data_IF_761024613097
#
_entry.id   IF_761024613097
#
_cell.length_a   1.000
_cell.length_b   1.000
_cell.length_c   1.000
_cell.angle_alpha   90.00
_cell.angle_beta   90.00
_cell.angle_gamma   90.00
#
_symmetry.space_group_name_H-M   'P 1'
#
loop_
_entity.id
_entity.type
_entity.pdbx_description
1 polymer ?
#
# COMPACT_ATOMS: atom_id res chain seq x y z
N UNK A 1 -3.09 -10.33 -22.19
CA UNK A 1 -1.56 -9.88 -21.70
C UNK A 1 -1.32 -8.27 -21.63
N UNK A 2 -0.07 -8.30 -21.00
CA UNK A 2 0.32 -6.65 -21.13
C UNK A 2 0.10 -5.26 -22.29
N UNK A 3 0.39 -6.18 -23.04
CA UNK A 3 -0.18 -5.94 -24.76
C UNK A 3 -1.77 -5.29 -24.89
N UNK A 4 -2.17 -6.01 -24.19
CA UNK A 4 -3.82 -5.74 -24.63
C UNK A 4 -4.17 -4.81 -23.08
N UNK A 5 -3.51 -4.60 -22.02
CA UNK A 5 -3.81 -3.42 -21.24
C UNK A 5 -3.58 -2.22 -21.89
N UNK A 6 -2.13 -2.28 -22.62
CA UNK A 6 -2.04 -0.66 -22.74
C UNK A 6 -3.33 -0.09 -24.19
N UNK A 7 -3.57 -1.33 -24.99
CA UNK A 7 -4.85 -1.19 -26.19
C UNK A 7 -5.95 -1.13 -25.13
N UNK A 8 -6.00 -1.66 -24.44
CA UNK A 8 -7.22 -1.02 -23.82
C UNK A 8 -7.41 0.29 -23.10
N UNK A 9 -6.13 0.77 -22.68
CA UNK A 9 -5.73 2.28 -22.04
C UNK A 9 -5.81 3.34 -22.95
N UNK A 10 -5.86 3.03 -24.50
CA UNK A 10 -5.73 3.51 -25.85
C UNK A 10 -7.09 3.70 -26.46
N UNK A 11 -7.86 2.67 -26.24
CA UNK A 11 -9.08 2.70 -26.71
C UNK A 11 -10.12 2.94 -25.82
N UNK A 12 -9.63 2.91 -24.54
CA UNK A 12 -10.48 3.83 -23.57
C UNK A 12 -11.20 2.69 -22.38
N UNK A 13 -11.49 2.69 -21.03
CA UNK A 13 -11.64 2.12 -19.96
C UNK A 13 -12.90 2.65 -19.44
N UNK A 14 -14.20 2.02 -19.47
CA UNK A 14 -15.62 2.15 -19.07
C UNK A 14 -15.43 2.17 -17.27
N UNK A 15 -15.80 3.53 -16.88
CA UNK A 15 -15.81 3.49 -15.06
C UNK A 15 -16.64 4.07 -14.90
N UNK A 16 -17.52 3.42 -14.47
CA UNK A 16 -19.58 4.38 -14.23
C UNK A 16 -19.48 5.21 -15.41
N UNK A 17 -19.82 6.68 -14.64
CA UNK A 17 -20.60 7.41 -15.79
C UNK A 17 -19.30 8.06 -16.67
N UNK A 18 -18.05 7.71 -16.77
CA UNK A 18 -16.99 8.11 -17.27
C UNK A 18 -16.30 7.12 -18.15
N UNK A 19 -15.23 7.81 -18.65
CA UNK A 19 -13.95 6.62 -19.76
C UNK A 19 -13.07 7.20 -19.80
N UNK A 20 -12.21 6.26 -18.72
CA UNK A 20 -10.36 6.33 -18.74
C UNK A 20 -10.05 6.02 -19.45
N UNK A 21 -8.68 7.31 -20.44
CA UNK A 21 -8.47 6.97 -22.03
C UNK A 21 -7.28 7.27 -21.98
N UNK A 22 -6.16 6.61 -22.48
CA UNK A 22 -4.91 7.30 -22.98
C UNK A 22 -4.79 8.51 -23.98
N UNK A 23 -4.26 9.59 -23.70
CA UNK A 23 -3.81 10.92 -24.17
C UNK A 23 -2.60 11.35 -24.21
N UNK A 24 -1.45 10.15 -24.32
CA UNK A 24 -0.44 10.23 -24.57
C UNK A 24 0.69 9.00 -24.39
N UNK A 25 1.17 8.27 -25.44
CA UNK A 25 1.65 7.39 -24.86
C UNK A 25 2.92 7.39 -25.33
N UNK A 26 3.96 7.11 -24.43
CA UNK A 26 5.45 7.51 -24.79
C UNK A 26 6.59 6.32 -23.79
N UNK A 27 7.61 6.08 -24.76
CA UNK A 27 8.71 5.15 -24.51
C UNK A 27 9.23 5.35 -23.08
N UNK A 28 9.38 4.24 -22.32
CA UNK A 28 10.21 5.00 -21.03
C UNK A 28 11.82 4.57 -20.90
N UNK A 29 11.80 4.48 -19.71
CA UNK A 29 13.79 4.44 -19.79
C UNK A 29 14.30 2.98 -20.46
N UNK A 30 13.64 1.72 -20.62
CA UNK A 30 13.93 0.80 -21.18
C UNK A 30 13.37 0.61 -22.68
N UNK A 31 13.74 -0.28 -23.00
CA UNK A 31 13.17 -1.03 -24.21
C UNK A 31 11.60 -1.44 -23.83
N UNK A 32 11.68 -2.50 -23.08
CA UNK A 32 10.30 -2.88 -22.24
C UNK A 32 9.32 -1.72 -21.71
N UNK A 33 9.92 -1.09 -21.18
CA UNK A 33 8.77 0.34 -20.65
C UNK A 33 8.35 1.36 -21.74
N UNK A 34 7.08 1.52 -20.88
CA UNK A 34 6.33 2.44 -21.76
C UNK A 34 5.60 3.15 -20.56
N UNK A 35 5.08 4.44 -20.89
CA UNK A 35 4.55 5.27 -20.07
C UNK A 35 3.38 6.19 -21.14
N UNK A 36 2.55 6.30 -19.91
CA UNK A 36 1.07 6.47 -19.72
C UNK A 36 0.50 7.49 -19.35
N UNK A 37 -0.05 8.89 -20.12
CA UNK A 37 -0.88 9.28 -19.49
C UNK A 37 -2.59 9.37 -19.60
N UNK A 38 -2.91 8.98 -18.76
CA UNK A 38 -4.71 8.99 -18.65
C UNK A 38 -5.17 10.29 -18.25
N UNK A 39 -6.30 10.39 -18.73
CA UNK A 39 -6.97 11.40 -18.37
C UNK A 39 -8.41 10.69 -18.56
N UNK A 40 -9.58 11.34 -17.99
CA UNK A 40 -11.53 11.19 -17.52
C UNK A 40 -11.71 12.76 -18.05
N UNK A 41 -12.44 12.94 -19.08
CA UNK A 41 -13.19 13.58 -19.78
C UNK A 41 -12.39 15.02 -19.57
N UNK A 42 -10.81 14.58 -20.55
CA UNK A 42 -10.71 15.43 -21.02
C UNK A 42 -9.39 16.43 -19.69
N UNK A 43 -9.65 15.73 -18.56
CA UNK A 43 -8.50 16.12 -16.92
C UNK A 43 -8.07 15.07 -17.03
N UNK A 44 -6.16 15.77 -16.97
CA UNK A 44 -5.55 14.59 -16.17
C UNK A 44 -6.03 13.50 -15.06
N UNK A 45 -5.87 12.44 -15.07
CA UNK A 45 -6.27 11.32 -14.22
C UNK A 45 -4.98 10.88 -13.36
N UNK A 46 -4.14 10.19 -13.63
CA UNK A 46 -2.80 9.91 -13.49
C UNK A 46 -2.01 9.21 -14.76
N UNK A 47 -0.54 8.97 -14.13
CA UNK A 47 0.48 8.13 -15.28
C UNK A 47 -0.27 6.51 -14.77
N UNK A 48 0.51 5.91 -15.83
CA UNK A 48 0.43 4.60 -15.82
C UNK A 48 1.91 4.57 -16.66
N UNK A 49 3.09 3.77 -15.66
CA UNK A 49 4.02 3.34 -16.23
C UNK A 49 4.51 1.74 -16.63
N UNK A 50 4.17 1.43 -18.03
CA UNK A 50 4.38 -0.34 -18.11
C UNK A 50 5.18 -0.98 -18.22
N UNK A 51 6.07 -1.79 -17.71
CA UNK A 51 7.52 -2.77 -17.95
C UNK A 51 6.67 -4.16 -18.17
N UNK A 52 6.96 -4.56 -19.91
CA UNK A 52 6.70 -5.64 -19.81
C UNK A 52 7.38 -7.14 -19.62
N UNK A 53 8.61 -6.49 -18.46
CA UNK A 53 9.46 -7.82 -18.41
C UNK A 53 10.30 -8.05 -19.72
N UNK A 54 11.13 -8.93 -19.01
CA UNK A 54 12.80 -8.90 -20.07
C UNK A 54 12.99 -11.05 -19.22
N UNK A 55 12.87 -11.80 -20.36
CA UNK A 55 12.81 -13.10 -20.24
C UNK A 55 12.47 -13.57 -19.18
N UNK A 56 13.38 -14.40 -18.74
CA UNK A 56 13.21 -14.93 -17.50
C UNK A 56 13.82 -14.28 -15.60
N UNK A 57 13.90 -13.11 -16.34
CA UNK A 57 14.72 -12.32 -15.01
C UNK A 57 14.50 -11.12 -14.28
N UNK A 58 13.26 -10.61 -15.40
CA UNK A 58 13.02 -9.21 -14.80
C UNK A 58 11.24 -9.64 -15.27
N UNK A 59 10.75 -9.87 -14.01
CA UNK A 59 9.02 -9.91 -14.21
C UNK A 59 8.11 -8.54 -14.57
N UNK A 60 7.49 -8.70 -15.28
CA UNK A 60 6.47 -7.08 -15.56
C UNK A 60 5.91 -6.66 -14.11
N UNK A 61 5.68 -5.69 -14.68
CA UNK A 61 5.57 -4.95 -13.79
C UNK A 61 4.55 -3.27 -13.95
N UNK A 62 3.40 -3.01 -13.00
CA UNK A 62 2.76 -1.69 -13.74
C UNK A 62 2.94 -0.79 -12.38
N UNK A 63 2.87 0.58 -12.63
CA UNK A 63 3.04 1.53 -11.25
C UNK A 63 2.34 2.38 -12.14
N UNK A 64 1.06 2.86 -10.67
CA UNK A 64 0.02 3.69 -11.21
C UNK A 64 0.95 5.07 -10.42
N UNK A 65 1.32 6.32 -10.63
CA UNK A 65 1.58 7.48 -10.35
C UNK A 65 0.93 8.97 -10.64
N UNK A 66 1.13 10.06 -9.92
CA UNK A 66 0.68 11.40 -10.63
C UNK A 66 -0.86 11.58 -10.44
N UNK A 67 -1.53 10.18 -9.55
CA UNK A 67 -2.85 10.47 -9.17
C UNK A 67 -3.45 11.90 -8.79
N UNK A 68 -4.38 12.46 -10.12
CA UNK A 68 -5.28 13.58 -9.46
C UNK A 68 -6.50 12.99 -8.61
N UNK A 69 -6.31 13.64 -7.67
CA UNK A 69 -7.30 13.39 -6.17
C UNK A 69 -8.74 13.51 -6.97
N UNK A 70 -9.11 14.84 -7.98
CA UNK A 70 -10.31 15.34 -8.44
C UNK A 70 -10.38 14.85 -9.84
N UNK A 71 -10.88 14.16 -10.63
CA UNK A 71 -10.69 13.99 -11.97
C UNK A 71 -11.79 14.68 -13.17
N UNK A 72 -12.47 15.45 -12.43
CA UNK A 72 -13.76 16.10 -13.31
C UNK A 72 -14.22 16.60 -12.42
N UNK A 73 -14.96 17.94 -12.41
CA UNK A 73 -15.09 19.42 -11.79
C UNK A 73 -16.40 20.26 -12.08
N UNK A 74 -16.29 21.30 -11.57
CA UNK A 74 -17.24 22.04 -11.08
C UNK A 74 -18.63 21.97 -11.27
N UNK A 75 -19.03 20.94 -12.13
CA UNK A 75 -20.85 20.66 -12.27
C UNK A 75 -20.98 19.35 -12.02
N UNK A 76 -20.08 18.46 -12.49
CA UNK A 76 -19.78 17.10 -12.19
C UNK A 76 -18.40 16.01 -11.14
N UNK A 77 -18.43 16.65 -10.25
CA UNK A 77 -17.31 16.28 -9.44
C UNK A 77 -17.15 15.00 -8.82
N UNK A 78 -16.09 13.90 -10.23
CA UNK A 78 -15.85 12.56 -9.85
C UNK A 78 -14.26 12.61 -9.25
N UNK A 79 -13.96 11.82 -7.76
CA UNK A 79 -13.00 11.98 -7.41
C UNK A 79 -12.50 10.78 -7.74
N UNK A 80 -11.31 10.14 -7.65
CA UNK A 80 -10.42 9.20 -8.01
C UNK A 80 -10.54 7.89 -6.79
N UNK A 81 -9.88 7.95 -5.63
CA UNK A 81 -9.64 7.21 -4.59
C UNK A 81 -11.29 7.15 -4.37
N UNK A 82 -11.96 6.02 -4.06
CA UNK A 82 -12.61 5.11 -3.87
C UNK A 82 -13.87 5.17 -4.81
N UNK A 83 -13.53 5.56 -6.12
CA UNK A 83 -14.53 5.62 -7.34
C UNK A 83 -14.32 4.41 -8.41
N UNK A 84 -15.31 4.16 -8.79
CA UNK A 84 -15.71 3.36 -10.62
C UNK A 84 -14.03 3.36 -11.10
N UNK A 85 -13.55 4.57 -11.29
CA UNK A 85 -12.05 4.59 -12.45
C UNK A 85 -11.06 4.11 -11.46
N UNK A 86 -10.60 4.58 -10.48
CA UNK A 86 -9.92 3.58 -9.11
C UNK A 86 -9.90 2.25 -9.57
N UNK A 87 -10.92 1.25 -9.20
CA UNK A 87 -11.70 -0.06 -9.66
C UNK A 87 -11.05 -0.05 -10.48
N UNK A 88 -12.03 0.11 -11.96
CA UNK A 88 -11.51 -0.21 -13.37
C UNK A 88 -10.30 0.10 -14.10
N UNK A 89 -9.64 0.63 -13.49
CA UNK A 89 -8.13 0.53 -13.85
C UNK A 89 -7.67 0.14 -12.96
N UNK A 90 -7.63 -0.78 -11.67
CA UNK A 90 -6.89 -1.23 -10.85
C UNK A 90 -7.24 -2.98 -11.53
N UNK A 91 -8.11 -3.20 -11.37
CA UNK A 91 -9.20 -4.73 -12.27
C UNK A 91 -8.31 -4.98 -13.56
N UNK A 92 -8.26 -3.41 -14.63
CA UNK A 92 -7.81 -4.02 -16.14
C UNK A 92 -6.07 -4.04 -15.65
N UNK A 93 -5.58 -3.38 -14.99
CA UNK A 93 -3.94 -3.64 -14.38
C UNK A 93 -3.94 -5.22 -14.08
N UNK A 94 -4.78 -5.39 -12.68
CA UNK A 94 -4.55 -6.88 -12.27
C UNK A 94 -4.81 -8.01 -12.96
N UNK A 95 -5.73 -8.06 -14.38
CA UNK A 95 -6.11 -8.93 -15.00
C UNK A 95 -5.14 -8.82 -15.95
N UNK A 96 -4.16 -7.94 -16.47
CA UNK A 96 -3.17 -8.17 -16.92
C UNK A 96 -1.91 -8.41 -16.37
N UNK A 97 -1.98 -8.78 -15.43
CA UNK A 97 -0.37 -9.71 -14.52
C UNK A 97 -0.71 -10.66 -14.81
N UNK A 98 0.04 -10.71 -15.03
CA UNK A 98 0.61 -12.54 -14.88
C UNK A 98 0.93 -12.76 -13.52
N UNK A 99 1.43 -14.36 -13.08
CA UNK A 99 2.13 -14.91 -11.92
C UNK A 99 3.00 -13.95 -11.52
N UNK A 100 3.50 -13.86 -10.40
CA UNK A 100 4.75 -13.05 -10.04
C UNK A 100 4.48 -11.39 -10.55
N UNK A 101 3.64 -11.45 -11.32
CA UNK A 101 3.20 -9.94 -11.50
C UNK A 101 3.03 -8.67 -10.65
N UNK A 102 3.79 -7.69 -10.21
CA UNK A 102 3.77 -6.69 -9.70
C UNK A 102 3.11 -5.19 -10.07
N UNK A 103 2.53 -4.72 -9.04
CA UNK A 103 1.72 -3.22 -9.09
C UNK A 103 2.02 -2.69 -8.27
N UNK A 104 2.28 -1.45 -8.48
CA UNK A 104 2.67 -0.24 -7.65
C UNK A 104 1.54 0.87 -7.17
N UNK A 105 1.01 1.67 -6.77
CA UNK A 105 0.42 2.48 -6.73
C UNK A 105 0.99 3.30 -5.65
N UNK A 106 0.98 4.76 -6.15
CA UNK A 106 1.09 5.97 -5.13
C UNK A 106 -0.52 6.04 -4.22
N UNK A 107 0.61 6.60 -3.22
CA UNK A 107 -1.40 6.75 -2.23
C UNK A 107 -0.99 7.68 -1.26
N UNK A 108 0.15 8.46 -1.67
CA UNK A 108 -0.37 10.07 -1.10
C UNK A 108 -1.40 11.08 -1.01
N UNK A 109 -1.53 10.89 -1.71
CA UNK A 109 -3.44 11.43 -2.16
C UNK A 109 -4.52 10.99 -1.31
N UNK A 110 -4.57 9.57 -1.00
CA UNK A 110 -4.93 8.85 -0.73
C UNK A 110 -5.13 8.78 0.91
N UNK A 111 -5.68 9.80 1.71
CA UNK A 111 -5.47 10.52 2.95
C UNK A 111 -6.27 8.66 3.88
N UNK A 112 -7.21 8.31 3.56
CA UNK A 112 -7.35 7.09 4.21
C UNK A 112 -6.13 5.73 4.05
N UNK A 113 -5.67 5.52 3.72
CA UNK A 113 -4.31 4.55 3.10
C UNK A 113 -3.03 5.34 3.80
N UNK A 114 -3.23 6.60 3.47
CA UNK A 114 -1.57 7.38 4.41
C UNK A 114 -1.80 7.13 5.81
N UNK A 115 -3.03 7.34 6.16
CA UNK A 115 -3.10 7.38 7.39
C UNK A 115 -3.47 5.68 8.14
N UNK A 116 -3.73 5.34 7.92
CA UNK A 116 -3.93 4.20 7.78
C UNK A 116 -2.45 3.48 8.43
N UNK A 117 -1.62 3.43 6.81
CA UNK A 117 -0.11 2.87 6.73
C UNK A 117 0.47 3.37 7.99
N UNK A 118 0.47 4.40 8.18
CA UNK A 118 1.11 4.96 8.94
C UNK A 118 0.89 4.68 10.80
N UNK A 119 -0.56 4.56 11.01
CA UNK A 119 -0.78 3.52 12.41
C UNK A 119 -0.61 2.05 12.19
N UNK A 120 0.58 1.29 11.74
CA UNK A 120 0.40 0.39 11.44
C UNK A 120 -0.56 -0.68 10.82
N UNK A 121 -1.75 -0.24 10.38
CA UNK A 121 -2.35 -1.46 9.47
C UNK A 121 -2.05 -1.70 8.78
N UNK A 122 -1.73 -3.19 8.78
CA UNK A 122 -1.54 -4.42 7.81
C UNK A 122 -1.63 -3.60 6.48
N UNK A 123 -0.77 -4.03 5.67
CA UNK A 123 -1.44 -3.49 3.80
C UNK A 123 -2.54 -4.30 3.13
N UNK A 124 -3.01 -5.28 3.01
CA UNK A 124 -3.95 -6.26 2.91
C UNK A 124 -5.75 -5.20 3.55
N UNK A 125 -5.68 -4.56 4.85
CA UNK A 125 -6.51 -3.89 5.71
C UNK A 125 -6.90 -2.19 5.13
N UNK A 126 -5.24 -1.91 4.89
CA UNK A 126 -5.83 -0.64 4.31
C UNK A 126 -6.78 -0.31 3.18
N UNK A 127 -7.00 0.53 2.92
CA UNK A 127 -8.42 1.02 1.78
C UNK A 127 -7.98 0.38 -0.06
N UNK A 128 -6.58 1.36 -0.10
CA UNK A 128 -6.40 0.62 -1.35
C UNK A 128 -5.58 -0.90 -0.86
N UNK A 129 -4.99 -1.30 -0.11
CA UNK A 129 -4.55 -2.15 0.23
C UNK A 129 -5.56 -3.97 -0.26
N UNK A 130 -7.14 -3.64 0.65
CA UNK A 130 -8.40 -4.59 0.27
C UNK A 130 -8.47 -4.35 -1.17
N UNK A 131 -8.72 -3.16 -1.58
CA UNK A 131 -8.93 -3.36 -3.37
C UNK A 131 -7.91 -4.90 -3.80
N UNK A 132 -6.37 -4.20 -3.89
CA UNK A 132 -5.81 -5.33 -4.34
C UNK A 132 -6.02 -6.21 -4.01
N UNK A 133 -6.13 -6.71 -2.63
CA UNK A 133 -6.20 -8.39 -1.83
C UNK A 133 -7.39 -8.78 -2.97
N UNK A 134 -8.31 -8.37 -3.18
CA UNK A 134 -9.36 -8.67 -3.22
C UNK A 134 -9.59 -8.79 -4.82
N UNK A 135 -8.42 -8.25 -5.95
CA UNK A 135 -8.06 -8.44 -7.46
C UNK A 135 -6.89 -9.77 -7.08
N UNK A 136 -6.54 -10.50 -5.85
CA UNK A 136 -5.74 -11.55 -6.18
C UNK A 136 -4.14 -11.22 -6.18
N UNK A 137 -4.05 -10.13 -5.24
CA UNK A 137 -2.45 -9.48 -4.56
C UNK A 137 -2.26 -9.77 -3.23
N UNK A 138 -1.18 -10.74 -3.01
CA UNK A 138 -1.34 -11.84 -1.94
C UNK A 138 0.24 -11.90 -1.22
N UNK A 139 1.18 -10.37 -1.67
CA UNK A 139 1.97 -10.14 -1.08
C UNK A 139 2.17 -8.78 -1.11
N UNK A 140 2.60 -7.94 -0.33
CA UNK A 140 2.34 -6.39 -0.02
C UNK A 140 3.72 -5.74 0.87
N UNK A 141 3.87 -4.95 0.04
CA UNK A 141 5.30 -3.85 0.24
C UNK A 141 5.10 -2.07 0.46
N UNK A 142 4.99 -1.82 1.79
CA UNK A 142 4.65 -0.13 1.81
C UNK A 142 6.02 0.14 1.36
N UNK A 143 6.11 0.96 0.53
CA UNK A 143 6.94 1.96 0.28
C UNK A 143 6.89 2.97 0.77
N UNK A 144 7.08 3.48 2.12
CA UNK A 144 7.19 4.88 2.98
C UNK A 144 8.55 5.31 2.72
N UNK A 145 9.49 6.57 2.07
CA UNK A 145 10.48 7.23 2.06
C UNK A 145 9.98 8.74 2.69
N UNK A 146 10.73 9.11 4.08
CA UNK A 146 10.26 9.88 4.80
C UNK A 146 11.72 11.12 4.40
N UNK A 147 12.74 10.28 3.85
CA UNK A 147 13.56 11.20 3.51
C UNK A 147 13.71 11.89 1.97
N UNK A 148 13.95 13.03 1.53
CA UNK A 148 14.42 13.45 0.04
C UNK A 148 13.13 13.61 -1.17
N UNK A 149 13.05 14.81 -1.65
CA UNK A 149 11.96 15.03 -2.95
C UNK A 149 12.85 14.03 -4.06
N UNK A 150 13.99 13.47 -4.01
CA UNK A 150 14.46 13.19 -5.56
C UNK A 150 13.89 11.30 -5.63
N UNK A 151 13.58 10.85 -4.92
CA UNK A 151 12.93 9.61 -4.59
C UNK A 151 11.96 8.87 -4.81
N UNK A 152 10.63 8.40 -5.72
CA UNK A 152 9.34 8.60 -6.16
C UNK A 152 8.52 8.31 -5.01
N UNK A 153 7.68 9.33 -4.89
CA UNK A 153 6.90 8.77 -3.56
C UNK A 153 6.02 8.03 -3.22
N UNK A 154 5.07 7.81 -1.62
CA UNK A 154 4.92 7.02 -1.00
C UNK A 154 4.08 5.99 -2.47
N UNK A 155 4.14 4.81 -1.81
CA UNK A 155 3.59 3.50 -2.73
C UNK A 155 3.37 2.43 -1.93
N UNK A 156 2.56 1.56 -2.40
CA UNK A 156 2.10 0.29 -2.15
C UNK A 156 2.03 -0.39 -3.14
N UNK A 157 3.29 -1.55 -2.77
CA UNK A 157 3.33 -2.09 -3.63
C UNK A 157 2.30 -4.23 -3.32
N UNK A 158 1.60 -4.52 -4.47
CA UNK A 158 1.19 -6.04 -4.53
C UNK A 158 1.59 -6.41 -5.15
N UNK A 159 1.98 -7.72 -5.31
CA UNK A 159 2.63 -8.75 -5.93
C UNK A 159 1.42 -10.08 -5.93
N UNK A 160 1.53 -10.40 -7.05
CA UNK A 160 0.38 -11.67 -7.13
C UNK A 160 1.07 -13.33 -7.01
N UNK A 161 0.14 -14.02 -6.10
CA UNK A 161 1.56 -15.46 -6.14
C UNK A 161 1.70 -16.01 -7.33
N UNK A 162 3.43 -16.48 -7.36
CA UNK A 162 3.34 -17.67 -8.12
C UNK A 162 3.37 -18.59 -8.65
N UNK A 163 2.63 -19.36 -7.77
CA UNK A 163 1.69 -20.64 -7.62
C UNK A 163 1.06 -20.70 -6.70
N UNK A 164 0.20 -21.99 -6.12
CA UNK A 164 -0.61 -22.01 -5.23
C UNK A 164 -0.14 -22.37 -3.90
N UNK A 165 0.95 -22.68 -4.09
CA UNK A 165 1.99 -22.98 -2.76
C UNK A 165 2.90 -21.86 -2.08
N UNK A 166 3.00 -20.72 -3.24
CA UNK A 166 3.36 -18.96 -2.47
C UNK A 166 1.63 -18.68 -2.09
N UNK A 167 0.52 -18.79 -2.91
CA UNK A 167 -0.24 -18.01 -2.09
C UNK A 167 -1.03 -18.72 -0.90
N UNK A 168 -0.57 -19.93 -0.63
CA UNK A 168 -1.08 -20.62 0.66
C UNK A 168 -0.22 -20.64 1.75
N UNK A 169 1.41 -20.19 1.61
CA UNK A 169 2.16 -19.14 2.46
C UNK A 169 1.79 -17.85 2.80
N UNK A 170 1.81 -16.96 1.83
CA UNK A 170 1.47 -15.85 1.81
C UNK A 170 0.22 -15.44 2.68
N UNK A 171 -0.75 -16.20 2.35
CA UNK A 171 -2.62 -15.81 3.08
C UNK A 171 -2.33 -16.24 4.07
N UNK A 172 -1.38 -17.25 4.83
CA UNK A 172 -0.84 -17.49 6.25
C UNK A 172 -0.11 -16.32 7.03
N UNK A 173 0.87 -15.63 6.12
CA UNK A 173 1.47 -14.19 6.94
C UNK A 173 0.46 -13.39 7.03
N UNK A 174 -0.40 -13.14 5.62
CA UNK A 174 -1.91 -12.19 6.10
C UNK A 174 -2.63 -12.36 7.00
N UNK A 175 -2.84 -13.61 7.35
CA UNK A 175 -4.06 -14.05 8.41
C UNK A 175 -3.11 -13.71 9.52
N UNK A 176 -1.95 -14.59 9.79
CA UNK A 176 -1.56 -13.77 11.11
C UNK A 176 -1.31 -12.28 11.82
N UNK A 177 -1.06 -11.23 10.62
CA UNK A 177 -0.61 -10.08 10.52
C UNK A 177 -2.23 -9.32 11.07
N UNK A 178 -2.98 -9.53 10.31
CA UNK A 178 -4.47 -9.57 10.47
C UNK A 178 -4.97 -9.65 11.86
N UNK A 179 -5.09 -10.68 12.35
CA UNK A 179 -5.12 -11.62 13.67
C UNK A 179 -4.73 -10.70 14.86
N UNK A 180 -2.95 -10.42 14.71
CA UNK A 180 -2.45 -9.72 15.77
C UNK A 180 -3.01 -7.88 15.72
N UNK A 181 -3.40 -7.35 14.51
CA UNK A 181 -3.79 -6.09 14.19
C UNK A 181 -5.29 -6.27 15.31
N UNK A 182 -5.88 -6.83 14.80
CA UNK A 182 -7.20 -6.73 15.47
C UNK A 182 -7.70 -6.96 16.92
N UNK A 183 -6.32 -8.21 17.56
CA UNK A 183 -6.03 -8.03 18.78
C UNK A 183 -5.94 -7.22 19.60
N UNK A 184 -4.46 -6.42 19.22
CA UNK A 184 -3.93 -5.37 19.53
C UNK A 184 -4.88 -4.10 19.59
N UNK A 185 -5.97 -3.94 18.87
CA UNK A 185 -7.04 -3.34 18.82
C UNK A 185 -8.06 -3.27 19.78
N UNK A 186 -8.34 -4.53 19.71
CA UNK A 186 -9.49 -4.85 20.56
C UNK A 186 -9.65 -4.62 22.11
N UNK A 187 -8.44 -4.53 22.96
CA UNK A 187 -7.97 -4.05 24.07
C UNK A 187 -8.28 -2.37 24.24
N UNK A 188 -8.10 -1.65 22.94
CA UNK A 188 -8.67 -0.52 23.21
C UNK A 188 -9.83 0.18 23.69
N UNK A 189 -10.49 -0.32 23.28
CA UNK A 189 -12.17 -0.60 23.30
C UNK A 189 -12.92 -0.78 25.00
N UNK A 190 -11.61 -1.51 25.54
CA UNK A 190 -12.21 -1.83 27.08
C UNK A 190 -11.62 -0.76 27.92
N UNK A 191 -10.72 -0.04 27.79
CA UNK A 191 -10.22 1.20 28.51
C UNK A 191 -10.80 2.21 28.35
N UNK A 192 -11.60 2.56 27.56
CA UNK A 192 -12.98 4.11 27.79
C UNK A 192 -13.97 3.98 28.23
N UNK A 193 -14.18 2.56 29.33
CA UNK A 193 -15.14 2.98 30.07
C UNK A 193 -14.65 2.37 31.92
N UNK A 194 -14.02 3.65 32.64
CA UNK A 194 -13.55 3.15 33.70
C UNK A 194 -11.81 3.35 33.90
N UNK A 195 -11.68 4.50 34.04
CA UNK A 195 -10.28 5.23 35.19
C UNK A 195 -10.36 6.68 35.04
N UNK A 196 -11.30 7.02 35.24
CA UNK A 196 -10.83 8.36 36.20
C UNK A 196 -10.94 7.74 37.56
N UNK A 197 -9.39 7.78 37.77
CA UNK A 197 -9.11 8.08 39.77
C UNK A 197 -7.76 7.66 40.04
N UNK A 198 -6.91 8.31 40.00
CA UNK A 198 -5.60 8.06 41.48
C UNK A 198 -4.34 7.22 40.73
N UNK A 199 -3.54 7.69 40.63
CA UNK A 199 -1.97 7.76 41.95
C UNK A 199 -0.99 8.61 41.09
N UNK A 200 -0.64 9.66 41.60
CA UNK A 200 1.00 10.04 41.59
C UNK A 200 1.42 9.46 42.99
N UNK A 201 2.75 8.87 42.56
CA UNK A 201 3.46 8.86 43.26
C UNK A 201 5.35 8.76 42.39
N UNK A 202 6.07 8.98 42.74
CA UNK A 202 7.65 9.66 42.17
C UNK A 202 8.48 8.42 42.91
N UNK A 203 9.42 8.00 42.23
CA UNK A 203 10.45 7.79 43.22
C UNK A 203 12.34 7.37 41.47
N UNK A 204 12.92 8.85 41.77
CA UNK A 204 14.14 8.52 42.42
C UNK A 204 15.17 7.23 41.97
N UNK A 205 15.87 7.93 41.20
CA UNK A 205 17.27 7.17 40.97
C UNK A 205 18.36 7.16 42.21
N UNK A 206 19.30 6.67 42.31
CA UNK A 206 20.62 7.03 42.05
C UNK A 206 21.22 5.77 41.48
N UNK A 207 22.42 5.90 40.66
CA UNK A 207 23.62 6.61 40.54
C UNK A 207 25.01 5.64 40.11
N UNK A 208 25.72 6.31 39.29
CA UNK A 208 27.14 5.80 39.07
C UNK A 208 27.59 4.42 38.83
N UNK A 209 28.40 4.40 37.94
CA UNK A 209 29.83 4.77 37.35
C UNK A 209 30.48 3.95 36.09
N UNK A 210 31.14 4.96 35.61
CA UNK A 210 32.62 4.70 34.67
C UNK A 210 33.38 3.74 33.95
N UNK A 211 33.42 4.55 32.46
CA UNK A 211 35.01 4.28 31.92
C UNK A 211 35.17 2.91 31.54
N UNK A 212 35.58 2.40 30.14
CA UNK A 212 36.43 3.11 29.25
C UNK A 212 37.34 1.28 29.10
N UNK A 213 38.00 0.59 27.70
CA UNK A 213 38.83 1.70 26.84
C UNK A 213 38.62 0.44 25.29
N UNK A 214 38.84 0.37 24.30
CA UNK A 214 39.58 -0.45 23.71
C UNK A 214 38.85 -2.01 22.95
N UNK A 215 38.75 -1.27 21.15
CA UNK A 215 38.99 -1.97 19.88
C UNK A 215 39.99 -3.02 19.87
N UNK A 216 40.72 -3.40 18.97
CA UNK A 216 40.15 -4.24 17.53
C UNK A 216 39.63 -5.90 17.04
N UNK A 217 39.01 -5.02 16.28
CA UNK A 217 38.89 -6.20 15.06
C UNK A 217 38.59 -7.85 14.73
N UNK A 218 37.41 -8.05 13.90
CA UNK A 218 37.44 -9.32 13.06
C UNK A 218 36.75 -10.50 13.73
N UNK A 219 34.97 -10.76 13.05
CA UNK A 219 35.08 -11.49 12.20
C UNK A 219 33.27 -11.69 11.64
N UNK A 220 32.88 -11.93 10.50
CA UNK A 220 31.50 -12.39 9.81
C UNK A 220 30.32 -12.91 10.21
N UNK A 221 29.36 -12.46 10.59
CA UNK A 221 28.22 -13.09 10.28
C UNK A 221 26.93 -11.99 10.58
N UNK A 222 26.18 -12.48 9.15
CA UNK A 222 25.08 -11.60 8.92
C UNK A 222 23.67 -12.54 9.76
N UNK A 223 23.42 -11.67 10.41
CA UNK A 223 21.77 -12.61 11.20
C UNK A 223 20.93 -11.28 10.93
N UNK A 224 19.68 -11.43 10.02
CA UNK A 224 18.71 -10.90 10.12
C UNK A 224 17.85 -10.89 11.07
N UNK A 225 18.01 -9.14 12.07
CA UNK A 225 17.01 -9.10 12.60
C UNK A 225 16.38 -8.30 12.51
N UNK A 226 15.00 -8.81 12.88
CA UNK A 226 13.43 -7.60 12.33
C UNK A 226 13.57 -5.91 12.13
N UNK A 227 13.27 -5.29 11.69
CA UNK A 227 13.39 -4.00 12.65
C UNK A 227 12.76 -3.43 13.65
N UNK A 228 13.70 -2.70 14.32
CA UNK A 228 12.79 -2.03 15.58
C UNK A 228 12.42 -1.01 15.13
N UNK A 229 11.12 -0.58 16.11
CA UNK A 229 10.25 0.14 15.70
C UNK A 229 10.99 1.84 16.26
N UNK A 230 11.16 2.35 15.26
CA UNK A 230 11.79 3.95 15.49
C UNK A 230 10.71 4.84 15.90
N UNK A 231 11.45 5.66 16.75
CA UNK A 231 10.61 7.06 17.45
C UNK A 231 10.74 7.69 16.53
N UNK A 232 9.14 7.87 16.17
CA UNK A 232 8.80 9.39 15.52
C UNK A 232 7.61 9.91 15.75
N UNK A 233 7.73 11.19 15.76
CA UNK A 233 6.98 12.17 15.94
C UNK A 233 4.82 11.87 16.07
N UNK A 234 4.29 11.80 16.50
CA UNK A 234 2.98 11.25 16.52
C UNK A 234 2.52 11.96 15.26
N UNK A 235 2.07 11.27 14.35
CA UNK A 235 1.44 11.35 13.15
C UNK A 235 -0.04 12.27 13.89
N UNK A 236 -0.38 13.18 13.20
CA UNK A 236 -1.80 13.88 13.38
C UNK A 236 -2.62 12.49 13.96
N UNK A 237 -3.51 12.61 14.77
CA UNK A 237 -4.82 11.62 15.27
C UNK A 237 -5.33 12.18 13.76
N UNK A 238 -5.39 10.66 13.32
CA UNK A 238 -6.47 10.01 12.79
C UNK A 238 -8.06 10.18 13.23
N UNK A 239 -9.02 10.82 12.65
CA UNK A 239 -10.38 10.61 12.72
C UNK A 239 -10.89 9.20 13.15
N UNK A 240 -10.98 8.82 14.72
CA UNK A 240 -11.37 7.29 15.21
C UNK A 240 -11.95 6.68 14.15
N UNK A 241 -12.89 6.98 12.70
CA UNK A 241 -13.34 6.45 11.90
C UNK A 241 -12.80 5.74 11.01
N UNK A 242 -11.70 6.04 10.23
CA UNK A 242 -10.56 5.39 9.20
C UNK A 242 -9.72 4.10 10.27
N UNK A 243 -9.48 4.33 11.92
CA UNK A 243 -8.95 3.13 12.28
C UNK A 243 -10.37 2.31 12.15
N UNK A 244 -11.26 2.60 12.80
CA UNK A 244 -12.37 1.87 12.78
C UNK A 244 -12.77 0.61 11.82
N UNK A 245 -12.92 1.39 10.50
CA UNK A 245 -12.89 0.39 9.10
C UNK A 245 -11.56 0.41 8.78
N UNK A 246 -10.69 -0.17 9.49
CA UNK A 246 -9.36 -0.73 8.62
C UNK A 246 -9.75 -1.61 9.71
N UNK A 247 -9.76 -2.13 10.87
CA UNK A 247 -10.59 -3.12 12.07
C UNK A 247 -11.43 -4.06 11.59
N UNK A 248 -12.71 -3.09 10.91
CA UNK A 248 -14.08 -3.79 10.16
C UNK A 248 -12.99 -4.98 9.00
N UNK A 249 -12.59 -3.88 7.50
CA UNK A 249 -12.16 -4.58 6.90
C UNK A 249 -11.04 -6.04 8.06
N UNK A 250 -10.38 -5.71 8.46
CA UNK A 250 -9.47 -6.90 9.15
C UNK A 250 -10.18 -7.72 9.38
N UNK A 251 -11.44 -7.57 9.82
CA UNK A 251 -12.02 -9.05 9.95
C UNK A 251 -13.16 -9.35 9.39
N UNK A 252 -13.19 -8.91 8.32
CA UNK A 252 -14.09 -8.94 7.68
C UNK A 252 -12.77 -9.82 6.38
N UNK A 253 -11.94 -9.92 6.30
CA UNK A 253 -10.49 -10.51 5.53
C UNK A 253 -10.46 -12.03 6.30
N UNK A 254 -10.67 -11.81 7.82
CA UNK A 254 -10.21 -12.82 8.27
C UNK A 254 -11.25 -14.12 8.06
N UNK A 255 -12.05 -13.19 7.99
CA UNK A 255 -13.68 -14.53 7.75
C UNK A 255 -13.49 -14.94 6.52
N UNK A 256 -13.04 -14.68 5.47
CA UNK A 256 -12.73 -14.60 4.22
C UNK A 256 -11.72 -16.07 3.90
N UNK A 257 -10.81 -15.39 4.66
CA UNK A 257 -9.49 -16.61 4.76
C UNK A 257 -10.17 -17.45 5.78
N UNK A 258 -11.23 -18.35 6.43
CA UNK A 258 -11.14 -19.50 6.83
C UNK A 258 -11.41 -20.25 5.77
N UNK A 259 -10.75 -21.57 6.38
CA UNK A 259 -10.58 -23.03 5.41
C UNK A 259 -11.84 -23.62 5.09
#
# INVERSE_FOLDING_TARGET
MLKDFVERLHTGIPAGPAVLAATRIWRGRFPEEQNIELCCRGKHACFVKVYHGWGKHYRPWIEITGISGEVAGENDRLLYYGSPIECALLEAAARSLPPAGKIFVSYGGDIETVRALARGVPPPASRLGALLFQLGFTWFKDWYFPEGLKEGGEKLQGEKPLDAAARCRQLAGIRRELELFVTRNAGARSSTNGQAAGALQASAAPGAGAEATGNPAHAAASRNEPPQPSNTTPAPAMPDEYLARAIERARSLLASLEP
#
